data_IF_882888915198
#
_entry.id   IF_882888915198
#
_cell.length_a   1.000
_cell.length_b   1.000
_cell.length_c   1.000
_cell.angle_alpha   90.00
_cell.angle_beta   90.00
_cell.angle_gamma   90.00
#
_symmetry.space_group_name_H-M   'P 1'
#
loop_
_entity.id
_entity.type
_entity.pdbx_description
1 polymer ?
#
# COMPACT_ATOMS: atom_id res chain seq x y z
N UNK A 1 24.58 7.82 20.50
CA UNK A 1 24.62 7.75 19.47
C UNK A 1 23.27 6.49 18.36
N UNK A 2 23.42 5.90 18.79
CA UNK A 2 23.11 4.73 18.33
C UNK A 2 20.95 5.09 18.28
N UNK A 3 20.84 5.33 19.09
CA UNK A 3 18.86 5.67 19.19
C UNK A 3 18.96 6.89 18.72
N UNK A 4 19.70 7.85 18.41
CA UNK A 4 19.68 9.16 17.22
C UNK A 4 19.72 8.42 16.00
N UNK A 5 20.38 7.31 15.47
CA UNK A 5 20.41 7.28 13.88
C UNK A 5 19.22 6.06 13.53
N UNK A 6 18.48 5.29 14.52
CA UNK A 6 17.49 4.86 14.43
C UNK A 6 15.93 5.67 14.02
N UNK A 7 15.97 6.97 15.11
CA UNK A 7 15.46 7.70 15.19
C UNK A 7 14.98 8.58 13.69
N UNK A 8 16.34 8.88 13.53
CA UNK A 8 16.43 9.29 12.10
C UNK A 8 16.28 8.59 10.26
N UNK A 9 16.55 7.78 10.72
CA UNK A 9 16.11 6.62 9.44
C UNK A 9 14.25 6.22 9.66
N UNK A 10 13.89 6.16 10.65
CA UNK A 10 12.31 5.68 11.17
C UNK A 10 11.77 7.29 10.36
N UNK A 11 12.25 8.52 11.14
CA UNK A 11 11.33 9.73 10.36
C UNK A 11 11.50 10.08 8.79
N UNK A 12 12.75 9.57 8.02
CA UNK A 12 12.92 9.21 6.59
C UNK A 12 11.70 8.25 6.12
N UNK A 13 11.77 7.39 6.88
CA UNK A 13 10.73 6.20 6.05
C UNK A 13 8.86 6.76 6.51
N UNK A 14 8.87 7.53 7.44
CA UNK A 14 7.69 7.91 7.83
C UNK A 14 7.02 9.15 6.96
N UNK A 15 8.18 9.90 6.69
CA UNK A 15 7.75 11.10 5.68
C UNK A 15 7.84 10.70 4.17
N UNK A 16 7.43 9.20 4.04
CA UNK A 16 6.76 8.81 2.68
C UNK A 16 5.45 9.31 2.79
N UNK A 17 5.10 8.98 1.69
CA UNK A 17 3.28 8.88 1.67
C UNK A 17 2.69 8.29 0.26
N UNK A 18 1.59 7.72 0.30
CA UNK A 18 0.83 6.75 -1.01
C UNK A 18 0.77 8.07 -2.08
N UNK A 19 0.70 8.17 -3.20
CA UNK A 19 -0.27 9.76 -4.10
C UNK A 19 -1.29 9.80 -3.89
N UNK A 20 -2.05 10.86 -3.66
CA UNK A 20 -3.72 10.88 -3.82
C UNK A 20 -4.35 10.51 -5.22
N UNK A 21 -5.55 10.47 -5.88
CA UNK A 21 -5.82 9.98 -6.73
C UNK A 21 -5.87 11.24 -7.63
N UNK A 22 -5.55 12.55 -7.28
CA UNK A 22 -5.36 13.71 -8.27
C UNK A 22 -3.64 13.59 -8.87
N UNK A 23 -2.73 12.88 -8.12
CA UNK A 23 -1.73 12.68 -8.53
C UNK A 23 -1.32 11.52 -9.56
N UNK A 24 -2.60 10.96 -9.80
CA UNK A 24 -2.23 9.96 -10.52
C UNK A 24 -2.14 10.68 -12.52
N UNK A 25 -1.78 9.94 -13.20
CA UNK A 25 -1.35 10.38 -14.77
C UNK A 25 -3.15 10.05 -14.94
N UNK A 26 -3.41 10.83 -15.65
CA UNK A 26 -5.37 11.33 -16.78
C UNK A 26 -4.57 10.29 -17.82
N UNK A 27 -3.45 10.11 -18.51
CA UNK A 27 -3.50 9.28 -19.48
C UNK A 27 -3.73 7.92 -19.17
N UNK A 28 -3.65 7.15 -20.05
CA UNK A 28 -3.76 5.42 -20.79
C UNK A 28 -2.15 5.03 -20.52
N UNK A 29 -1.90 3.89 -19.86
CA UNK A 29 -0.48 3.63 -19.10
C UNK A 29 -0.56 1.85 -19.81
N UNK A 30 0.72 1.97 -20.20
CA UNK A 30 1.33 0.88 -21.25
C UNK A 30 1.73 0.08 -19.83
N UNK A 31 1.90 -1.18 -20.02
CA UNK A 31 2.13 -2.52 -18.65
C UNK A 31 3.32 -1.90 -18.26
N UNK A 32 4.76 -1.44 -18.47
CA UNK A 32 5.63 -0.98 -18.53
C UNK A 32 5.60 0.27 -17.46
N UNK A 33 4.94 1.12 -18.02
CA UNK A 33 4.80 2.81 -17.23
C UNK A 33 4.02 2.14 -16.23
N UNK A 34 2.84 1.20 -15.64
CA UNK A 34 2.18 0.92 -15.08
C UNK A 34 3.36 0.72 -13.82
N UNK A 35 3.80 -0.36 -14.16
CA UNK A 35 4.66 -0.85 -12.78
C UNK A 35 5.96 0.15 -12.35
N UNK A 36 6.27 0.78 -13.64
CA UNK A 36 7.58 1.93 -13.54
C UNK A 36 6.97 2.59 -11.99
N UNK A 37 5.74 3.45 -12.39
CA UNK A 37 4.61 3.89 -11.54
C UNK A 37 4.35 3.04 -10.13
N UNK A 38 4.25 2.28 -9.94
CA UNK A 38 3.76 1.46 -8.97
C UNK A 38 5.08 1.53 -8.10
N UNK A 39 6.55 1.02 -8.89
CA UNK A 39 7.32 1.19 -8.29
C UNK A 39 7.95 2.00 -7.89
N UNK A 40 7.65 3.20 -8.41
CA UNK A 40 7.89 4.59 -8.19
C UNK A 40 7.16 4.78 -6.88
N UNK A 41 5.80 4.74 -6.88
CA UNK A 41 4.81 5.13 -5.13
C UNK A 41 4.87 4.34 -4.05
N UNK A 42 5.69 2.95 -4.83
CA UNK A 42 5.80 2.05 -3.26
C UNK A 42 7.76 2.22 -2.94
N UNK A 43 7.98 3.06 -3.46
CA UNK A 43 9.47 2.89 -3.50
C UNK A 43 9.84 3.35 -1.36
N UNK A 44 10.43 1.94 -1.09
CA UNK A 44 10.75 1.72 0.14
C UNK A 44 9.41 0.90 1.00
N UNK A 45 8.36 0.70 0.46
CA UNK A 45 7.12 0.18 1.05
C UNK A 45 7.54 -1.09 1.19
N UNK A 46 8.03 -1.49 -0.47
CA UNK A 46 7.79 -3.44 -0.76
C UNK A 46 9.65 -4.00 -0.68
N UNK A 47 9.66 -4.99 -0.17
CA UNK A 47 11.00 -5.40 -0.33
C UNK A 47 11.16 -6.06 -1.47
N UNK A 48 10.40 -6.13 -2.50
CA UNK A 48 10.73 -6.39 -3.72
C UNK A 48 10.03 -5.78 -4.97
N UNK A 49 10.85 -5.24 -6.25
CA UNK A 49 10.12 -4.49 -7.40
C UNK A 49 8.48 -5.23 -7.86
N UNK A 50 7.84 -4.42 -8.18
CA UNK A 50 6.84 -5.10 -9.09
C UNK A 50 7.25 -5.79 -10.52
N UNK A 51 6.54 -6.37 -10.78
CA UNK A 51 6.98 -6.83 -11.88
C UNK A 51 5.42 -7.15 -12.95
N UNK A 52 5.47 -7.18 -14.43
CA UNK A 52 4.50 -7.39 -15.08
C UNK A 52 3.93 -8.75 -14.72
N UNK A 53 4.65 -9.97 -14.73
CA UNK A 53 4.33 -11.31 -14.11
C UNK A 53 3.03 -11.26 -13.10
N UNK A 54 3.66 -10.08 -12.22
CA UNK A 54 2.62 -10.26 -11.03
C UNK A 54 1.16 -9.27 -11.25
N UNK A 55 1.33 -8.55 -11.74
CA UNK A 55 -0.27 -7.59 -12.51
C UNK A 55 -0.85 -8.71 -13.40
N UNK A 56 -0.55 -9.15 -14.20
CA UNK A 56 -0.91 -10.57 -14.76
C UNK A 56 -1.44 -11.80 -14.06
N UNK A 57 -1.12 -11.98 -13.17
CA UNK A 57 -1.00 -12.75 -11.75
C UNK A 57 -2.39 -12.28 -11.20
N UNK A 58 -2.76 -10.78 -10.69
CA UNK A 58 -3.22 -10.21 -10.18
C UNK A 58 -5.19 -10.25 -11.15
N UNK A 59 -4.86 -9.69 -12.49
CA UNK A 59 -5.88 -9.90 -13.45
C UNK A 59 -6.31 -11.51 -13.56
N UNK A 60 -5.29 -12.15 -13.94
CA UNK A 60 -5.63 -13.85 -13.98
C UNK A 60 -6.88 -13.97 -12.84
N UNK A 61 -6.36 -13.75 -11.74
CA UNK A 61 -7.02 -13.85 -10.49
C UNK A 61 -8.61 -13.54 -9.92
N UNK A 62 -8.57 -12.26 -11.03
CA UNK A 62 -9.83 -10.90 -10.84
C UNK A 62 -9.51 -9.97 -9.33
N UNK A 63 -8.34 -10.21 -8.89
CA UNK A 63 -8.17 -8.85 -8.20
C UNK A 63 -8.09 -7.27 -8.65
N UNK A 64 -7.63 -7.43 -9.69
CA UNK A 64 -7.79 -6.34 -11.03
C UNK A 64 -8.39 -6.39 -11.80
N UNK A 65 -8.73 -5.21 -12.59
CA UNK A 65 -9.46 -4.93 -13.57
C UNK A 65 -8.95 -5.77 -14.98
N UNK A 66 -9.69 -6.15 -15.94
CA UNK A 66 -8.67 -6.45 -17.24
C UNK A 66 -8.43 -4.99 -18.19
N UNK A 67 -6.76 -5.02 -18.66
CA UNK A 67 -6.95 -3.99 -19.33
C UNK A 67 -7.63 -3.92 -20.78
N UNK A 68 -8.30 -2.63 -20.95
CA UNK A 68 -8.89 -2.65 -22.45
C UNK A 68 -7.81 -1.82 -23.15
N UNK A 69 -7.49 -2.87 -24.70
CA UNK A 69 -6.32 -3.06 -25.49
C UNK A 69 -4.88 -3.02 -25.17
N UNK A 70 -4.53 -3.28 -23.79
CA UNK A 70 -3.25 -3.54 -23.46
C UNK A 70 -3.25 -2.70 -22.47
N UNK A 71 -3.93 -1.56 -22.34
CA UNK A 71 -3.76 -0.21 -21.46
C UNK A 71 -4.66 -0.39 -20.51
N UNK A 72 -3.59 0.62 -19.28
CA UNK A 72 -4.29 0.39 -18.28
C UNK A 72 -4.30 2.31 -17.47
N UNK A 73 -5.22 2.23 -16.84
CA UNK A 73 -5.28 3.19 -16.03
C UNK A 73 -5.58 3.89 -14.78
N UNK A 74 -5.77 5.02 -14.27
CA UNK A 74 -6.05 5.85 -13.11
C UNK A 74 -6.55 4.43 -11.69
N UNK A 75 -8.20 3.78 -12.23
CA UNK A 75 -8.14 2.29 -11.56
C UNK A 75 -6.90 1.26 -10.84
N UNK A 76 -6.42 0.72 -12.56
CA UNK A 76 -5.51 -0.09 -12.24
C UNK A 76 -4.15 -0.01 -11.47
N UNK A 77 -3.91 1.50 -11.62
CA UNK A 77 -3.22 2.01 -10.45
C UNK A 77 -3.51 2.31 -9.14
N UNK A 78 -4.72 2.28 -8.85
CA UNK A 78 -5.30 2.35 -7.59
C UNK A 78 -4.92 1.01 -6.82
N UNK A 79 -5.96 0.15 -7.53
CA UNK A 79 -5.75 -1.36 -7.68
C UNK A 79 -4.41 -2.15 -7.28
N UNK A 80 -3.62 -1.59 -8.23
CA UNK A 80 -1.91 -2.41 -7.64
C UNK A 80 -1.49 -1.54 -6.64
N UNK A 81 -1.38 -0.44 -6.66
CA UNK A 81 -1.18 0.06 -5.14
C UNK A 81 -1.61 -0.63 -3.39
N UNK A 82 -2.83 -0.79 -3.89
CA UNK A 82 -3.61 -1.60 -2.64
C UNK A 82 -2.81 -2.74 -2.36
N UNK A 83 -3.56 -3.81 -3.97
CA UNK A 83 -3.13 -4.83 -3.57
C UNK A 83 -1.50 -5.46 -3.35
N UNK A 84 -0.56 -4.37 -3.63
CA UNK A 84 0.82 -4.93 -3.34
C UNK A 84 1.21 -4.19 -1.68
N UNK A 85 0.02 -3.53 -1.04
CA UNK A 85 0.44 -2.89 0.16
C UNK A 85 -0.14 -4.51 0.61
N UNK A 86 -0.93 -5.01 0.96
CA UNK A 86 -1.76 -5.73 1.38
C UNK A 86 -1.83 -7.07 1.38
N UNK A 87 -0.89 -7.57 0.33
CA UNK A 87 -0.23 -8.87 0.40
C UNK A 87 0.93 -9.26 0.78
N UNK A 88 1.75 -8.17 1.72
CA UNK A 88 2.56 -8.33 2.40
C UNK A 88 1.94 -8.94 3.57
N UNK A 89 0.86 -8.91 4.09
CA UNK A 89 0.34 -9.49 5.27
C UNK A 89 -0.93 -10.62 5.26
N UNK A 90 -1.79 -10.84 3.97
CA UNK A 90 -2.43 -11.18 3.84
C UNK A 90 -2.56 -11.93 2.39
N UNK A 91 -3.12 -13.39 2.23
CA UNK A 91 -3.37 -14.12 0.88
C UNK A 91 -4.04 -13.37 -0.07
N UNK A 92 -3.66 -13.28 -1.34
CA UNK A 92 -4.48 -12.77 -2.42
C UNK A 92 -5.99 -13.22 -2.36
N UNK A 93 -6.33 -14.51 -2.22
CA UNK A 93 -7.76 -14.71 -1.75
C UNK A 93 -8.55 -14.25 -0.87
N UNK A 94 -7.97 -13.60 0.53
CA UNK A 94 -8.82 -12.67 1.69
C UNK A 94 -8.43 -11.29 1.00
N UNK A 95 -7.91 -10.70 -0.31
CA UNK A 95 -7.48 -9.29 -0.26
C UNK A 95 -8.74 -9.34 -1.54
N UNK A 96 -9.05 -10.41 -1.93
CA UNK A 96 -10.27 -10.41 -3.29
C UNK A 96 -11.58 -10.56 -2.66
N UNK A 97 -11.79 -11.01 -1.33
CA UNK A 97 -13.00 -11.31 -1.10
C UNK A 97 -12.98 -9.53 -0.16
N UNK A 98 -12.20 -8.91 0.18
CA UNK A 98 -12.22 -7.74 0.83
C UNK A 98 -12.54 -6.27 -0.39
N UNK A 99 -11.88 -6.62 -1.72
CA UNK A 99 -11.96 -5.43 -2.19
C UNK A 99 -13.52 -5.87 -3.17
N UNK A 100 -13.89 -6.76 -3.38
CA UNK A 100 -15.75 -7.22 -3.61
C UNK A 100 -16.55 -7.11 -2.42
N UNK A 101 -16.60 -6.53 -1.44
CA UNK A 101 -17.20 -5.59 -0.14
C UNK A 101 -17.19 -4.39 -0.64
N UNK A 102 -16.23 -4.08 -0.72
CA UNK A 102 -15.87 -2.22 -0.79
C UNK A 102 -16.27 -2.08 -2.07
N UNK A 103 -16.60 -2.12 -3.24
CA UNK A 103 -17.15 -1.86 -4.45
C UNK A 103 -18.62 -1.40 -4.08
N UNK A 104 -19.15 -1.88 -3.38
CA UNK A 104 -20.57 -1.65 -3.44
C UNK A 104 -20.81 0.02 -2.49
N UNK A 105 -19.85 0.22 -1.80
CA UNK A 105 -20.42 1.11 -0.77
C UNK A 105 -19.83 2.79 -1.50
N UNK A 106 -19.33 2.59 -2.02
CA UNK A 106 -17.93 3.72 -2.87
C UNK A 106 -17.53 3.74 -4.45
N UNK A 107 -17.46 5.38 -4.74
CA UNK A 107 -16.39 5.24 -6.24
C UNK A 107 -14.95 4.61 -5.73
N UNK A 108 -14.33 4.23 -6.83
CA UNK A 108 -12.67 3.92 -7.14
C UNK A 108 -12.00 4.68 -6.37
N UNK A 109 -12.31 5.78 -6.88
CA UNK A 109 -11.94 7.30 -6.39
C UNK A 109 -11.79 7.24 -5.31
N UNK A 110 -12.91 7.57 -4.80
CA UNK A 110 -13.31 7.61 -2.50
C UNK A 110 -12.34 6.91 -2.24
N UNK A 111 -12.66 5.21 -2.60
CA UNK A 111 -12.06 3.71 -2.18
C UNK A 111 -10.67 3.66 -1.99
N UNK A 112 -9.82 4.51 -2.65
CA UNK A 112 -8.41 5.09 -2.70
C UNK A 112 -8.00 5.91 -1.74
N UNK A 113 -8.62 7.03 -2.09
CA UNK A 113 -7.95 8.11 -1.48
C UNK A 113 -8.44 8.30 -0.14
N UNK A 114 -9.99 7.43 0.10
CA UNK A 114 -9.79 7.13 2.19
C UNK A 114 -9.01 6.25 2.33
N UNK A 115 -8.36 5.11 1.59
CA UNK A 115 -7.43 4.06 1.86
C UNK A 115 -5.71 5.13 2.17
N UNK A 116 -5.52 5.75 0.68
CA UNK A 116 -4.08 6.39 1.19
C UNK A 116 -4.38 7.56 2.08
N UNK A 117 -5.32 8.44 2.42
CA UNK A 117 -5.72 8.77 3.35
C UNK A 117 -5.40 8.23 5.09
N UNK A 118 -5.79 7.51 5.36
CA UNK A 118 -5.66 6.20 6.42
C UNK A 118 -3.98 6.01 6.74
N UNK A 119 -3.67 5.83 5.19
CA UNK A 119 -2.29 5.00 5.11
C UNK A 119 -1.06 6.45 5.47
N UNK A 120 -1.66 7.31 5.09
CA UNK A 120 -0.12 8.28 5.12
C UNK A 120 -0.47 9.00 6.34
N UNK A 121 -1.56 9.03 7.52
CA UNK A 121 -1.49 9.41 8.82
C UNK A 121 -1.22 8.12 9.85
N UNK A 122 -1.59 7.13 9.74
CA UNK A 122 -0.64 5.97 9.95
C UNK A 122 0.64 6.14 10.36
N UNK A 123 1.20 6.19 8.87
CA UNK A 123 2.48 6.40 8.85
C UNK A 123 3.32 7.36 9.58
N UNK A 124 2.69 8.71 9.67
CA UNK A 124 3.37 10.01 10.33
C UNK A 124 3.03 9.77 11.48
N UNK A 125 2.38 8.83 11.77
CA UNK A 125 2.23 8.76 13.21
C UNK A 125 2.96 7.45 14.03
N UNK A 126 4.22 7.63 13.38
CA UNK A 126 5.06 6.10 13.29
C UNK A 126 4.25 4.54 13.64
N UNK A 127 3.16 4.47 12.99
CA UNK A 127 2.55 3.18 13.16
C UNK A 127 2.02 3.12 14.51
N UNK A 128 2.65 3.60 15.72
CA UNK A 128 2.49 3.33 17.03
C UNK A 128 0.87 4.22 17.53
N UNK A 129 -0.07 2.85 17.87
CA UNK A 129 -0.85 3.53 19.25
C UNK A 129 -1.85 3.96 19.36
N UNK A 130 -2.62 4.21 18.24
CA UNK A 130 -4.40 4.74 18.71
C UNK A 130 -4.89 3.01 19.11
N UNK A 131 -5.92 3.41 20.46
CA UNK A 131 -6.47 2.97 20.35
C UNK A 131 -7.71 2.22 19.07
N UNK A 132 -8.15 1.20 18.95
CA UNK A 132 -8.77 0.77 17.81
C UNK A 132 -10.32 2.12 17.41
N UNK A 133 -10.31 3.29 16.80
CA UNK A 133 -11.07 4.06 16.58
C UNK A 133 -12.50 3.46 17.28
N UNK A 134 -13.10 4.24 18.13
CA UNK A 134 -14.49 3.97 18.49
C UNK A 134 -15.51 4.36 17.40
N UNK A 135 -16.71 4.05 17.27
CA UNK A 135 -17.90 4.27 17.14
C UNK A 135 -17.88 4.76 15.24
N UNK A 136 -16.97 4.27 14.56
CA UNK A 136 -16.80 3.83 13.36
C UNK A 136 -17.62 2.43 12.65
N UNK A 137 -17.93 2.60 11.15
CA UNK A 137 -18.53 1.63 10.65
C UNK A 137 -17.60 0.30 10.92
N UNK A 138 -18.19 -1.04 10.37
CA UNK A 138 -17.64 -2.28 10.26
C UNK A 138 -16.55 -1.81 8.97
N UNK A 139 -16.45 -1.31 7.76
CA UNK A 139 -16.00 -1.41 7.08
C UNK A 139 -14.71 0.05 7.25
N UNK A 140 -15.23 1.17 8.22
CA UNK A 140 -13.89 1.73 8.46
C UNK A 140 -13.20 1.11 8.89
N UNK A 141 -13.25 0.41 10.47
CA UNK A 141 -12.60 -0.20 11.03
C UNK A 141 -11.63 -1.11 10.46
N UNK A 142 -11.97 -1.97 9.56
CA UNK A 142 -11.32 -2.80 8.60
C UNK A 142 -10.24 -2.34 8.06
N UNK A 143 -10.70 -1.24 7.29
CA UNK A 143 -9.44 -0.33 6.53
C UNK A 143 -8.47 0.01 8.09
N UNK A 144 -8.77 0.78 8.54
CA UNK A 144 -7.90 0.83 9.99
C UNK A 144 -6.88 -0.06 10.52
N UNK A 145 -7.82 -1.17 10.82
CA UNK A 145 -6.60 -2.73 11.25
C UNK A 145 -6.13 -2.95 10.15
N UNK A 146 -6.17 -3.02 9.09
CA UNK A 146 -5.78 -3.90 7.72
C UNK A 146 -4.33 -2.91 8.19
N UNK A 147 -4.42 -1.56 7.42
CA UNK A 147 -3.34 -0.81 7.20
C UNK A 147 -2.55 -0.21 8.00
N UNK A 148 -3.17 -0.52 9.64
CA UNK A 148 -2.11 -0.67 10.24
C UNK A 148 -1.17 -2.10 10.62
N UNK A 149 -2.00 -3.13 10.31
CA UNK A 149 -0.90 -4.37 10.23
C UNK A 149 0.20 -4.32 9.11
N UNK A 150 -0.13 -3.47 7.71
CA UNK A 150 1.05 -3.08 6.88
C UNK A 150 1.66 -2.35 7.31
N UNK A 151 1.71 -1.35 8.10
CA UNK A 151 2.33 -0.38 8.46
C UNK A 151 3.35 -0.71 9.78
N UNK A 152 2.34 -1.78 10.57
CA UNK A 152 3.76 -2.50 11.70
C UNK A 152 4.88 -3.14 11.33
N UNK A 153 4.42 -4.43 10.05
CA UNK A 153 5.08 -5.07 9.23
C UNK A 153 6.22 -4.13 8.55
N UNK A 154 5.91 -2.74 7.64
CA UNK A 154 6.76 -2.38 7.22
C UNK A 154 7.65 -1.77 8.17
N UNK A 155 7.75 -1.23 9.53
CA UNK A 155 8.24 -0.71 10.41
C UNK A 155 8.88 -1.37 10.98
N UNK A 156 8.60 -2.77 11.45
CA UNK A 156 9.20 -3.91 11.94
C UNK A 156 10.67 -4.57 10.76
N UNK A 157 9.99 -4.46 9.74
CA UNK A 157 11.48 -4.71 8.79
C UNK A 157 12.52 -3.61 8.69
N UNK A 158 11.79 -2.21 8.89
CA UNK A 158 12.86 -1.29 9.00
C UNK A 158 13.92 -1.61 10.22
N UNK A 159 13.62 -1.86 11.29
CA UNK A 159 14.04 -2.13 12.56
C UNK A 159 14.92 -3.50 12.21
N UNK A 160 14.46 -4.41 11.82
CA UNK A 160 15.27 -5.80 11.74
C UNK A 160 16.60 -5.63 10.64
N UNK A 161 16.18 -4.74 9.57
CA UNK A 161 16.98 -4.55 8.81
C UNK A 161 18.61 -3.08 9.16
N UNK A 162 17.93 -2.32 10.12
CA UNK A 162 18.69 -1.50 11.11
C UNK A 162 19.73 -2.56 12.50
N UNK A 163 19.21 -3.95 12.75
CA UNK A 163 19.68 -4.46 13.49
C UNK A 163 20.65 -5.32 12.82
N UNK A 164 20.28 -5.93 11.51
CA UNK A 164 21.39 -6.87 10.93
C UNK A 164 22.90 -6.14 10.54
N UNK A 165 22.82 -5.06 9.91
CA UNK A 165 23.82 -3.63 9.51
C UNK A 165 24.35 -3.53 10.77
N UNK A 166 23.94 -3.40 11.60
CA UNK A 166 24.77 -3.00 13.19
C UNK A 166 25.28 -4.35 14.44
N UNK A 167 24.35 -5.19 14.57
CA UNK A 167 24.89 -6.70 15.37
C UNK A 167 26.08 -7.50 14.62
N UNK A 168 26.79 -7.15 13.77
CA UNK A 168 27.69 -7.60 13.20
C UNK A 168 29.18 -7.33 13.47
N UNK A 169 29.51 -7.03 15.12
CA UNK A 169 30.51 -6.72 15.64
C UNK A 169 30.71 -7.90 16.89
#
# INVERSE_FOLDING_TARGET
MEKLNIQKQLDRFTNKRLPYWEDFPDFELYMDQLVNLGNRYLTGFLGAPLTPSMINSYVKKGLMSRPLKKKYNATHLAELLVISLLKSVYPLETIKNYNEQLLHEFSIKESYDSFAQIFNQALQNGGYTKPLPTGLSLSKLTKHVIINAVIYKMVGEQLLQYKSKHDHI
#
